data_IF_053918491109
#
_entry.id   IF_053918491109
#
_cell.length_a   1.000
_cell.length_b   1.000
_cell.length_c   1.000
_cell.angle_alpha   90.00
_cell.angle_beta   90.00
_cell.angle_gamma   90.00
#
_symmetry.space_group_name_H-M   'P 1'
#
loop_
_entity.id
_entity.type
_entity.pdbx_description
1 polymer ?
#
# COMPACT_ATOMS: atom_id res chain seq x y z
N UNK A 1 -27.24 47.99 36.36
CA UNK A 1 -26.98 48.32 35.15
C UNK A 1 -25.97 46.79 34.98
N UNK A 2 -26.34 45.71 34.89
CA UNK A 2 -25.77 44.54 35.00
C UNK A 2 -25.02 43.87 33.39
N UNK A 3 -23.88 43.89 33.21
CA UNK A 3 -22.87 43.53 32.27
C UNK A 3 -23.11 41.66 32.87
N UNK A 4 -23.52 40.79 32.12
CA UNK A 4 -23.47 39.94 31.69
C UNK A 4 -22.03 39.60 30.87
N UNK A 5 -21.23 38.22 31.82
CA UNK A 5 -19.70 37.88 31.64
C UNK A 5 -20.10 36.58 31.05
N UNK A 6 -20.14 36.70 29.94
CA UNK A 6 -19.70 35.48 29.26
C UNK A 6 -18.39 34.87 29.30
N UNK A 7 -18.71 33.42 30.32
CA UNK A 7 -17.57 32.81 30.33
C UNK A 7 -17.85 31.41 29.57
N UNK A 8 -16.81 31.73 28.47
CA UNK A 8 -16.57 30.95 27.15
C UNK A 8 -14.94 29.87 27.37
N UNK A 9 -15.72 28.86 28.73
CA UNK A 9 -14.82 27.67 28.62
C UNK A 9 -14.25 27.18 27.56
N UNK A 10 -12.93 27.36 26.79
CA UNK A 10 -12.52 26.57 25.57
C UNK A 10 -13.04 25.26 25.64
N UNK A 11 -13.49 24.50 25.07
CA UNK A 11 -14.29 23.47 24.76
C UNK A 11 -13.13 22.33 24.54
N UNK A 12 -12.39 21.24 25.70
CA UNK A 12 -11.48 20.62 25.78
C UNK A 12 -11.38 19.48 24.58
N UNK A 13 -11.00 20.27 23.20
CA UNK A 13 -10.79 18.92 21.93
C UNK A 13 -9.94 18.77 22.10
N UNK A 14 -9.83 16.97 22.55
CA UNK A 14 -9.27 15.81 22.54
C UNK A 14 -8.93 16.03 21.02
N UNK A 15 -7.36 15.70 20.58
CA UNK A 15 -6.97 16.11 19.69
C UNK A 15 -7.38 14.45 18.57
N UNK A 16 -8.11 14.55 17.62
CA UNK A 16 -8.31 13.38 16.80
C UNK A 16 -7.25 11.99 17.03
N UNK A 17 -7.41 11.44 17.81
CA UNK A 17 -6.79 9.84 17.60
C UNK A 17 -6.20 9.31 16.06
N UNK A 18 -4.84 9.75 16.32
CA UNK A 18 -4.21 9.23 14.99
C UNK A 18 -3.90 7.81 14.51
N UNK A 19 -3.70 7.33 13.39
CA UNK A 19 -3.01 5.95 13.58
C UNK A 19 -1.97 6.31 13.67
N UNK A 20 -1.58 4.88 14.37
CA UNK A 20 -0.34 4.25 14.91
C UNK A 20 0.41 3.23 14.44
N UNK A 21 1.51 3.85 13.71
CA UNK A 21 2.09 2.05 12.89
C UNK A 21 3.23 1.92 13.54
N UNK A 22 3.66 0.49 13.45
CA UNK A 22 5.05 0.15 13.88
C UNK A 22 5.27 -0.98 12.75
N UNK A 23 7.03 -0.38 12.71
CA UNK A 23 7.25 -0.97 10.86
C UNK A 23 8.68 -1.56 11.79
N UNK A 24 8.77 -2.79 11.25
CA UNK A 24 10.01 -3.71 11.24
C UNK A 24 10.49 -4.04 9.98
N UNK A 25 11.97 -3.00 9.04
CA UNK A 25 12.49 -3.10 8.21
C UNK A 25 13.50 -4.65 7.96
N UNK A 26 13.11 -5.51 7.89
CA UNK A 26 14.00 -6.76 7.28
C UNK A 26 14.70 -6.96 5.89
N UNK A 27 15.24 -8.25 6.10
CA UNK A 27 16.08 -8.16 4.61
C UNK A 27 15.51 -8.56 3.59
N UNK A 28 14.21 -8.96 3.66
CA UNK A 28 13.29 -9.59 2.67
C UNK A 28 12.05 -8.97 2.82
N UNK A 29 11.69 -8.79 3.98
CA UNK A 29 10.15 -7.95 3.62
C UNK A 29 10.50 -7.14 5.33
N UNK A 30 9.30 -6.22 5.13
CA UNK A 30 9.04 -5.12 5.90
C UNK A 30 7.59 -5.38 5.97
N UNK A 31 7.68 -5.93 7.76
CA UNK A 31 6.34 -6.12 8.43
C UNK A 31 5.84 -4.34 9.09
N UNK A 32 4.30 -4.44 8.61
CA UNK A 32 3.69 -3.24 9.36
C UNK A 32 2.48 -3.67 9.91
N UNK A 33 2.45 -2.89 11.22
CA UNK A 33 0.93 -2.89 11.86
C UNK A 33 0.39 -1.33 11.95
N UNK A 34 -0.75 -1.55 11.81
CA UNK A 34 -1.42 -0.24 12.13
C UNK A 34 -2.56 -0.56 12.94
N UNK A 35 -2.51 0.68 13.49
CA UNK A 35 -3.70 0.70 14.64
C UNK A 35 -4.25 2.10 14.35
N UNK A 36 -5.77 2.05 14.05
CA UNK A 36 -6.74 3.44 13.54
C UNK A 36 -7.11 3.91 15.22
N UNK A 37 -7.53 5.18 14.70
CA UNK A 37 -8.23 5.71 15.40
C UNK A 37 -9.07 5.73 16.47
N UNK A 38 -9.65 4.34 15.80
CA UNK A 38 -11.10 3.26 16.61
C UNK A 38 -10.19 2.28 17.28
N UNK A 39 -9.04 2.40 16.85
CA UNK A 39 -8.80 0.78 17.72
C UNK A 39 -8.20 -0.50 16.83
N UNK A 40 -8.74 0.09 16.16
CA UNK A 40 -8.64 -1.54 14.70
C UNK A 40 -7.18 -1.90 14.25
N UNK A 41 -7.02 -3.01 14.32
CA UNK A 41 -5.89 -3.60 14.48
C UNK A 41 -6.14 -3.62 12.57
N UNK A 42 -4.29 -3.75 12.10
CA UNK A 42 -4.71 -4.58 10.53
C UNK A 42 -2.77 -4.45 10.32
N UNK A 43 -2.59 -5.27 9.75
CA UNK A 43 -1.11 -5.71 9.41
C UNK A 43 -0.94 -5.95 7.56
N UNK A 44 0.42 -5.43 7.83
CA UNK A 44 0.68 -5.66 5.95
C UNK A 44 1.99 -5.86 5.85
N UNK A 45 2.70 -7.15 4.97
CA UNK A 45 3.80 -7.87 4.86
C UNK A 45 4.06 -6.95 3.23
N UNK A 46 5.32 -6.30 2.99
CA UNK A 46 5.81 -6.24 2.02
C UNK A 46 7.14 -6.70 1.47
N UNK A 47 7.21 -6.79 0.61
CA UNK A 47 9.35 -6.97 0.14
C UNK A 47 10.04 -5.73 0.70
N UNK A 48 10.76 -5.76 1.16
CA UNK A 48 11.81 -4.84 1.75
C UNK A 48 12.01 -3.78 0.36
N UNK A 49 12.28 -3.98 -0.76
CA UNK A 49 11.95 -3.51 -2.19
C UNK A 49 11.21 -3.21 -2.31
N UNK A 50 9.88 -2.74 -1.95
CA UNK A 50 8.61 -2.34 -2.13
C UNK A 50 8.02 -2.46 -3.53
N UNK A 51 8.50 -4.22 -3.72
CA UNK A 51 7.70 -4.93 -5.28
C UNK A 51 6.52 -5.67 -4.27
N UNK A 52 5.36 -6.01 -5.40
CA UNK A 52 4.10 -6.85 -4.89
C UNK A 52 4.46 -7.81 -6.45
N UNK A 53 4.77 -8.59 -5.90
CA UNK A 53 4.76 -10.04 -6.84
C UNK A 53 3.52 -10.61 -6.85
N UNK A 54 3.17 -11.28 -7.77
CA UNK A 54 2.20 -12.21 -7.84
C UNK A 54 2.36 -12.97 -9.61
N UNK A 55 1.33 -14.16 -9.44
CA UNK A 55 1.35 -14.90 -10.66
C UNK A 55 -0.61 -15.14 -11.10
N UNK A 56 -0.39 -14.60 -11.89
CA UNK A 56 -2.12 -14.58 -12.22
C UNK A 56 -2.74 -15.60 -12.51
N UNK A 57 -4.17 -15.85 -12.27
CA UNK A 57 -4.73 -16.75 -12.12
C UNK A 57 -5.78 -16.84 -13.78
N UNK A 58 -5.68 -15.73 -14.39
CA UNK A 58 -6.07 -15.62 -15.74
C UNK A 58 -5.68 -14.01 -16.24
N UNK A 59 -5.33 -14.18 -17.44
CA UNK A 59 -5.10 -12.26 -18.25
C UNK A 59 -5.49 -13.05 -19.65
N UNK A 60 -6.31 -11.92 -19.34
CA UNK A 60 -7.04 -11.48 -20.91
C UNK A 60 -7.00 -10.47 -21.88
N UNK A 61 -6.98 -9.88 -22.85
CA UNK A 61 -6.53 -8.76 -23.13
C UNK A 61 -5.50 -7.84 -22.65
N UNK A 62 -6.00 -6.79 -21.70
CA UNK A 62 -5.29 -5.82 -21.28
C UNK A 62 -5.59 -5.94 -19.22
N UNK A 63 -6.31 -6.93 -19.05
CA UNK A 63 -6.62 -7.63 -17.64
C UNK A 63 -5.95 -8.67 -17.49
N UNK A 64 -6.09 -9.02 -15.98
CA UNK A 64 -4.99 -9.87 -15.31
C UNK A 64 -5.83 -9.86 -14.21
N UNK A 65 -6.18 -11.36 -13.55
CA UNK A 65 -6.80 -11.32 -12.49
C UNK A 65 -5.62 -12.06 -11.72
N UNK A 66 -5.73 -11.64 -10.02
CA UNK A 66 -4.88 -12.47 -9.28
C UNK A 66 -5.90 -12.45 -7.86
N UNK A 67 -7.10 -13.77 -7.65
CA UNK A 67 -7.64 -13.72 -6.52
C UNK A 67 -6.86 -13.10 -4.88
N UNK A 68 -5.48 -13.31 -4.96
CA UNK A 68 -5.22 -12.71 -3.74
C UNK A 68 -4.57 -11.32 -3.27
N UNK A 69 -5.44 -10.71 -4.75
CA UNK A 69 -5.52 -9.23 -4.11
C UNK A 69 -6.41 -8.87 -4.52
N UNK A 70 -7.49 -9.54 -3.55
CA UNK A 70 -9.29 -8.96 -3.71
C UNK A 70 -9.16 -8.12 -2.04
N UNK A 71 -7.69 -8.72 -1.23
CA UNK A 71 -7.68 -8.15 0.15
C UNK A 71 -7.44 -6.55 0.21
N UNK A 72 -6.74 -5.78 -1.24
CA UNK A 72 -5.98 -4.89 -1.68
C UNK A 72 -7.13 -3.64 -1.43
N UNK A 73 -6.54 -2.64 -1.01
CA UNK A 73 -7.63 -1.64 -1.02
C UNK A 73 -7.76 -1.06 -2.69
N UNK A 74 -9.17 -0.77 -2.69
CA UNK A 74 -9.83 -0.76 -3.77
C UNK A 74 -8.91 1.21 -4.90
N UNK A 75 -8.09 0.84 -6.11
CA UNK A 75 -8.05 1.51 -7.04
C UNK A 75 -6.37 1.72 -6.38
N UNK A 76 -5.96 1.01 -5.45
CA UNK A 76 -4.41 1.23 -4.84
C UNK A 76 -3.04 1.12 -5.49
N UNK A 77 -3.45 0.60 -6.27
CA UNK A 77 -2.39 -0.49 -7.78
C UNK A 77 -2.25 0.48 -9.10
N UNK A 78 -3.16 1.43 -9.02
CA UNK A 78 -3.42 2.42 -10.10
C UNK A 78 -2.48 3.17 -10.29
N UNK A 79 -1.76 3.43 -11.35
CA UNK A 79 -0.18 4.43 -11.68
C UNK A 79 0.79 3.48 -11.52
N UNK A 80 0.39 2.37 -10.94
CA UNK A 80 1.57 1.37 -10.77
C UNK A 80 2.35 0.85 -11.95
N UNK A 81 4.09 0.88 -11.87
CA UNK A 81 4.37 0.19 -13.29
C UNK A 81 4.35 -1.41 -12.98
N UNK A 82 3.77 -1.81 -14.03
CA UNK A 82 3.67 -3.40 -13.81
C UNK A 82 4.20 -3.92 -15.28
N UNK A 83 5.46 -5.30 -14.54
CA UNK A 83 6.51 -5.78 -15.31
C UNK A 83 5.98 -7.50 -15.49
N UNK A 84 5.76 -7.48 -16.41
CA UNK A 84 5.65 -8.97 -16.72
C UNK A 84 6.66 -10.10 -16.94
N UNK A 85 7.24 -11.24 -16.43
CA UNK A 85 8.17 -11.89 -16.35
C UNK A 85 7.94 -13.09 -16.75
N UNK A 86 8.62 -14.42 -17.86
CA UNK A 86 8.75 -15.30 -18.19
C UNK A 86 9.15 -16.24 -17.38
N UNK A 87 9.05 -17.47 -17.65
CA UNK A 87 8.86 -18.79 -16.90
C UNK A 87 10.44 -18.71 -16.55
N UNK A 88 11.51 -17.95 -17.48
CA UNK A 88 12.92 -18.03 -17.33
C UNK A 88 13.52 -16.24 -16.88
N UNK A 89 12.07 -15.89 -15.92
CA UNK A 89 12.73 -14.40 -15.10
C UNK A 89 12.47 -13.49 -16.52
N UNK A 90 13.03 -13.10 -17.60
CA UNK A 90 13.42 -12.52 -18.72
C UNK A 90 12.10 -11.68 -18.69
N UNK A 91 11.98 -10.15 -19.08
CA UNK A 91 10.87 -9.35 -19.15
C UNK A 91 10.46 -9.50 -20.20
N UNK A 92 9.24 -9.61 -19.89
CA UNK A 92 8.18 -10.02 -21.36
C UNK A 92 7.64 -8.48 -21.66
N UNK A 93 7.44 -7.61 -20.78
CA UNK A 93 6.39 -6.50 -20.93
C UNK A 93 6.95 -5.44 -19.69
N UNK A 94 6.41 -4.21 -19.69
CA UNK A 94 6.49 -3.42 -18.60
C UNK A 94 5.44 -2.73 -19.04
N UNK A 95 4.47 -2.26 -18.48
CA UNK A 95 3.34 -1.49 -18.50
C UNK A 95 2.92 -0.60 -17.36
N UNK A 96 1.41 -0.15 -17.63
CA UNK A 96 1.06 0.55 -16.50
C UNK A 96 -0.45 0.04 -15.79
N UNK A 97 -0.52 -0.09 -14.65
CA UNK A 97 -1.91 -0.13 -13.95
C UNK A 97 -2.91 0.83 -14.52
N UNK A 98 -4.16 1.17 -15.39
CA UNK A 98 -5.24 1.81 -15.51
C UNK A 98 -6.10 1.88 -14.53
N UNK A 99 -6.54 0.63 -14.02
CA UNK A 99 -7.62 0.40 -12.78
C UNK A 99 -7.10 -1.12 -12.23
N UNK A 100 -7.85 -1.32 -11.17
CA UNK A 100 -7.79 -2.01 -9.75
C UNK A 100 -9.00 -2.47 -9.60
N UNK A 101 -9.36 -3.32 -9.39
CA UNK A 101 -11.33 -4.20 -9.17
C UNK A 101 -10.61 -4.87 -7.47
N UNK A 102 -10.46 -4.59 -6.90
CA UNK A 102 -10.96 -5.31 -5.77
C UNK A 102 -11.39 -6.54 -5.34
N UNK A 103 -13.24 -6.43 -5.58
CA UNK A 103 -13.83 -7.14 -5.65
C UNK A 103 -14.01 -9.09 -6.45
N UNK A 104 -13.16 -8.19 -7.79
CA UNK A 104 -12.86 -9.26 -8.88
C UNK A 104 -11.58 -9.60 -8.28
N UNK A 105 -10.44 -8.55 -8.02
CA UNK A 105 -8.90 -9.19 -7.77
C UNK A 105 -8.31 -8.59 -9.17
N UNK A 106 -9.01 -7.83 -9.86
CA UNK A 106 -8.39 -7.69 -11.65
C UNK A 106 -7.72 -6.55 -11.40
N UNK A 107 -6.49 -6.07 -12.14
CA UNK A 107 -5.99 -5.46 -12.52
C UNK A 107 -6.17 -5.11 -14.22
N UNK A 108 -6.00 -3.88 -14.68
CA UNK A 108 -6.36 -3.56 -15.68
C UNK A 108 -4.88 -2.33 -16.25
N UNK A 109 -4.56 -2.81 -17.33
CA UNK A 109 -3.24 -2.46 -17.53
C UNK A 109 -3.54 -1.60 -18.68
N UNK A 110 -2.92 -0.73 -19.28
CA UNK A 110 -2.74 0.65 -20.36
C UNK A 110 -2.18 0.29 -21.56
N UNK A 111 -2.17 -1.39 -21.78
CA UNK A 111 -1.61 -2.15 -22.75
C UNK A 111 -2.34 -3.43 -22.65
N UNK A 112 -2.26 -4.04 -23.68
CA UNK A 112 -2.75 -5.48 -24.19
C UNK A 112 -1.49 -6.48 -23.67
N UNK A 113 -1.86 -7.42 -23.28
CA UNK A 113 -0.95 -8.28 -22.58
C UNK A 113 -1.54 -9.52 -23.78
N UNK A 114 -2.19 -10.01 -24.59
CA UNK A 114 -2.25 -11.17 -25.37
C UNK A 114 -1.09 -11.82 -25.56
N UNK A 115 -1.26 -12.98 -25.66
CA UNK A 115 -0.38 -14.04 -25.97
C UNK A 115 0.85 -14.40 -25.17
N UNK A 116 0.25 -14.20 -23.47
CA UNK A 116 1.60 -14.73 -23.09
C UNK A 116 0.92 -15.82 -21.93
N UNK A 117 1.49 -16.88 -22.34
CA UNK A 117 0.38 -18.44 -21.54
C UNK A 117 0.58 -18.15 -20.26
N UNK A 118 2.11 -17.92 -19.96
CA UNK A 118 2.69 -18.21 -18.54
C UNK A 118 3.42 -17.40 -18.13
N UNK A 119 3.12 -16.75 -17.12
CA UNK A 119 4.65 -15.08 -16.49
C UNK A 119 3.98 -15.10 -14.98
N UNK A 120 4.94 -14.38 -14.60
CA UNK A 120 4.56 -14.08 -13.34
C UNK A 120 4.67 -12.25 -13.32
N UNK A 121 4.67 -11.55 -12.56
CA UNK A 121 4.35 -9.89 -12.59
C UNK A 121 5.51 -9.45 -11.41
N UNK A 122 5.46 -8.33 -11.53
CA UNK A 122 5.58 -7.19 -10.35
C UNK A 122 5.05 -6.03 -10.83
N UNK A 123 4.34 -5.45 -9.40
CA UNK A 123 3.81 -3.86 -8.94
C UNK A 123 5.34 -3.42 -8.49
N UNK A 124 5.52 -2.33 -9.21
CA UNK A 124 6.12 -0.80 -8.26
C UNK A 124 5.89 0.42 -8.29
N UNK A 125 5.03 0.71 -7.16
CA UNK A 125 4.79 2.06 -6.87
C UNK A 125 5.78 2.86 -7.16
N UNK A 126 6.84 2.55 -7.02
CA UNK A 126 8.02 3.39 -6.64
C UNK A 126 8.24 4.28 -5.30
N UNK A 127 7.77 3.61 -4.67
CA UNK A 127 7.52 3.81 -3.06
C UNK A 127 8.36 2.71 -2.22
N UNK A 128 9.07 3.51 -1.48
CA UNK A 128 9.87 2.45 0.03
C UNK A 128 9.16 1.86 1.01
N UNK A 129 9.58 0.00 0.74
CA UNK A 129 7.98 -0.97 1.36
C UNK A 129 7.75 -0.15 2.74
N UNK A 130 8.23 0.86 3.84
CA UNK A 130 7.88 1.40 4.90
C UNK A 130 6.43 2.29 4.91
N UNK A 131 6.38 3.40 3.46
CA UNK A 131 5.65 3.76 2.59
C UNK A 131 4.80 3.47 1.73
N UNK A 132 4.73 2.04 1.49
CA UNK A 132 3.70 1.77 0.36
C UNK A 132 2.79 0.86 1.63
N UNK A 133 3.60 0.50 2.81
CA UNK A 133 2.75 -0.81 3.89
C UNK A 133 1.82 0.66 4.40
N UNK A 134 2.48 1.40 4.57
CA UNK A 134 1.32 2.86 5.60
C UNK A 134 0.47 3.04 4.59
N UNK A 135 0.70 3.57 3.70
CA UNK A 135 -0.16 4.02 2.36
C UNK A 135 -1.10 2.54 1.99
N UNK A 136 -1.10 1.20 2.31
CA UNK A 136 -2.09 0.43 1.72
C UNK A 136 -2.50 0.22 3.00
N UNK A 137 -2.38 0.39 4.51
CA UNK A 137 -3.07 0.26 5.51
C UNK A 137 -4.21 1.26 5.79
N UNK A 138 -3.78 2.56 5.31
CA UNK A 138 -4.61 3.61 5.16
C UNK A 138 -5.41 3.28 4.13
N UNK A 139 -5.56 2.82 3.54
CA UNK A 139 -6.36 2.69 2.08
C UNK A 139 -5.99 4.18 1.12
N UNK A 140 -5.05 4.61 0.86
CA UNK A 140 -4.57 5.97 -0.12
C UNK A 140 -3.49 5.19 -1.05
N UNK A 141 -3.87 5.90 -1.87
CA UNK A 141 -3.78 6.13 -3.36
C UNK A 141 -1.73 5.86 -2.98
N UNK A 142 -1.34 5.60 -4.17
CA UNK A 142 0.09 6.34 -4.19
C UNK A 142 0.53 8.23 -4.20
N UNK A 143 -0.09 8.61 -5.03
CA UNK A 143 -0.26 9.83 -5.18
C UNK A 143 -0.82 10.82 -4.06
N UNK A 144 -1.82 10.42 -3.33
CA UNK A 144 -2.60 10.73 -2.64
C UNK A 144 -1.72 11.76 -1.31
N UNK A 145 -2.54 12.82 -0.77
CA UNK A 145 -2.00 13.44 0.37
C UNK A 145 -1.84 12.10 1.95
N UNK A 146 -1.34 12.05 2.72
CA UNK A 146 -0.82 11.28 3.52
C UNK A 146 -0.97 12.22 4.66
N UNK A 147 -2.47 11.82 5.37
CA UNK A 147 -2.84 12.75 6.57
C UNK A 147 -1.43 12.40 8.34
N UNK A 148 -1.59 13.29 9.00
CA UNK A 148 -0.61 12.93 9.99
C UNK A 148 -0.74 11.72 10.65
N UNK A 149 0.53 10.94 11.01
CA UNK A 149 0.45 9.43 12.01
C UNK A 149 1.27 9.24 12.80
N UNK A 150 1.25 8.78 13.33
CA UNK A 150 2.47 8.47 14.84
C UNK A 150 3.36 7.17 14.34
N UNK A 151 3.96 7.00 14.43
CA UNK A 151 5.12 6.18 13.85
C UNK A 151 5.93 5.43 14.74
N UNK A 152 6.09 4.16 14.87
CA UNK A 152 7.26 3.91 15.61
C UNK A 152 7.76 3.00 14.83
N UNK A 153 9.53 2.88 14.53
CA UNK A 153 10.39 2.46 13.58
C UNK A 153 11.35 1.77 14.21
N UNK A 154 11.08 0.11 13.64
CA UNK A 154 12.60 -0.64 14.30
C UNK A 154 13.27 -1.05 12.76
N UNK A 155 14.03 -1.16 12.48
CA UNK A 155 15.21 -1.58 11.95
C UNK A 155 15.62 -2.85 12.46
N UNK A 156 15.97 -4.28 11.56
CA UNK A 156 16.44 -5.23 11.70
C UNK A 156 17.91 -5.05 11.22
N UNK A 157 18.16 -4.44 9.70
CA UNK A 157 19.68 -3.65 9.37
C UNK A 157 20.18 -3.32 9.47
N UNK A 158 20.47 -2.98 11.09
CA UNK A 158 21.59 -2.21 11.72
C UNK A 158 21.47 -2.38 13.57
N UNK A 159 22.54 -3.61 13.85
CA UNK A 159 22.41 -3.56 15.29
C UNK A 159 23.57 -2.35 15.96
N UNK A 160 23.77 -1.18 15.45
CA UNK A 160 24.03 -0.20 15.23
C UNK A 160 23.92 0.65 14.15
N UNK A 161 22.52 1.42 14.75
CA UNK A 161 22.60 2.82 13.71
C UNK A 161 21.80 3.70 14.61
N UNK A 162 22.37 4.95 15.29
CA UNK A 162 22.50 5.84 16.06
C UNK A 162 21.26 7.02 15.91
N UNK A 163 20.43 7.00 16.64
CA UNK A 163 18.93 8.41 16.51
C UNK A 163 19.20 9.60 15.58
#
# INVERSE_FOLDING_TARGET
MNIPSTDSTPLNVRPAALWEFRIDVGGTFTDCIGVSPNGLWREFKVLSSGLTRGTPESSRHDCLTDSRRRRDPQDFWVGAVCRLRGPDGSLLRECRVAGFDNASGTLQLDHVIADVDSFTYELDCGLPAPVLAIRWLLELRPDATCPPVRLRFGTTRGTNALL
#
